data_IF_828737460996
#
_entry.id   IF_828737460996
#
_cell.length_a   1.000
_cell.length_b   1.000
_cell.length_c   1.000
_cell.angle_alpha   90.00
_cell.angle_beta   90.00
_cell.angle_gamma   90.00
#
_symmetry.space_group_name_H-M   'P 1'
#
loop_
_entity.id
_entity.type
_entity.pdbx_description
1 polymer ?
#
# COMPACT_ATOMS: atom_id res chain seq x y z
N UNK A 1 -3.74 -4.90 -9.35
CA UNK A 1 -2.76 -4.63 -7.66
C UNK A 1 -3.95 -4.25 -7.29
N UNK A 2 -4.09 -4.42 -5.90
CA UNK A 2 -5.50 -3.27 -4.89
C UNK A 2 -4.61 -2.66 -3.98
N UNK A 3 -4.88 -1.40 -3.51
CA UNK A 3 -4.14 -0.61 -2.71
C UNK A 3 -5.10 -0.38 -1.52
N UNK A 4 -4.33 -1.04 -0.62
CA UNK A 4 -5.38 -0.77 1.17
C UNK A 4 -5.08 0.25 1.58
N UNK A 5 -3.85 1.03 1.19
CA UNK A 5 -3.34 2.41 2.06
C UNK A 5 -3.82 3.35 2.52
N UNK A 6 -5.50 3.44 2.12
CA UNK A 6 -6.54 4.41 2.70
C UNK A 6 -7.29 3.83 4.07
N UNK A 7 -7.62 2.37 3.57
CA UNK A 7 -8.00 1.67 5.09
C UNK A 7 -7.07 1.61 5.57
N UNK A 8 -5.89 1.50 5.72
CA UNK A 8 -4.62 1.30 7.05
C UNK A 8 -4.60 2.70 7.24
N UNK A 9 -4.97 3.53 6.70
CA UNK A 9 -4.36 5.52 7.29
C UNK A 9 -5.52 5.54 8.82
N UNK A 10 -6.94 5.22 7.50
CA UNK A 10 -8.37 4.97 8.41
C UNK A 10 -8.54 4.54 9.46
N UNK A 11 -7.86 3.03 9.51
CA UNK A 11 -7.91 1.89 10.92
C UNK A 11 -6.98 2.97 12.00
N UNK A 12 -5.38 2.99 11.06
CA UNK A 12 -4.26 3.38 11.92
C UNK A 12 -4.77 5.25 13.02
N UNK A 13 -5.91 5.60 12.46
CA UNK A 13 -6.40 7.01 12.34
C UNK A 13 -5.04 7.97 12.18
N UNK A 14 -4.72 7.97 11.28
CA UNK A 14 -3.08 8.51 11.06
C UNK A 14 -3.85 9.48 9.54
N UNK A 15 -3.32 10.70 9.45
CA UNK A 15 -3.71 11.87 8.97
C UNK A 15 -2.23 11.55 7.56
N UNK A 16 -3.13 11.40 6.77
CA UNK A 16 -2.51 10.85 5.04
C UNK A 16 -1.18 12.38 4.76
N UNK A 17 -1.54 13.78 5.49
CA UNK A 17 -0.37 14.77 4.91
C UNK A 17 0.69 14.46 6.13
N UNK A 18 0.79 13.78 7.04
CA UNK A 18 1.79 12.88 8.67
C UNK A 18 2.83 12.04 7.26
N UNK A 19 1.99 11.29 6.94
CA UNK A 19 2.58 10.05 5.92
C UNK A 19 3.42 10.58 4.93
N UNK A 20 2.65 11.50 3.92
CA UNK A 20 3.20 11.81 3.08
C UNK A 20 4.79 12.83 3.12
N UNK A 21 4.60 13.61 4.56
CA UNK A 21 5.73 14.30 5.18
C UNK A 21 6.43 13.49 5.07
N UNK A 22 6.76 12.77 5.99
CA UNK A 22 7.87 11.46 6.61
C UNK A 22 8.12 10.57 4.85
N UNK A 23 6.84 10.17 4.07
CA UNK A 23 7.70 9.68 2.94
C UNK A 23 8.43 10.61 1.77
N UNK A 24 8.46 12.13 2.31
CA UNK A 24 9.00 12.66 1.09
C UNK A 24 8.17 12.92 -0.05
N UNK A 25 6.63 12.83 -0.01
CA UNK A 25 6.15 13.30 -1.21
C UNK A 25 5.50 14.09 -1.28
N UNK A 26 4.65 14.64 -2.08
CA UNK A 26 3.60 15.77 -2.21
C UNK A 26 2.26 15.39 -1.43
N UNK A 27 1.55 16.34 -0.91
CA UNK A 27 0.11 16.01 -0.62
C UNK A 27 -0.63 15.47 -2.15
N UNK A 28 -0.63 16.39 -2.90
CA UNK A 28 -0.91 15.82 -4.30
C UNK A 28 -0.71 14.41 -4.49
N UNK A 29 0.87 13.91 -4.68
CA UNK A 29 0.92 12.60 -5.21
C UNK A 29 0.19 11.40 -3.82
N UNK A 30 0.17 11.80 -2.91
CA UNK A 30 -0.39 10.74 -1.91
C UNK A 30 -1.85 10.85 -1.41
N UNK A 31 -2.35 11.96 -2.51
CA UNK A 31 -3.61 11.92 -2.75
C UNK A 31 -3.97 10.81 -3.80
N UNK A 32 -3.19 11.05 -4.70
CA UNK A 32 -3.62 10.29 -5.97
C UNK A 32 -3.61 8.80 -5.42
N UNK A 33 -2.36 8.70 -4.53
CA UNK A 33 -2.31 7.01 -4.05
C UNK A 33 -3.35 6.37 -3.48
N UNK A 34 -4.03 7.47 -2.50
CA UNK A 34 -5.40 6.97 -1.95
C UNK A 34 -6.12 6.49 -2.91
N UNK A 35 -6.57 7.17 -3.65
CA UNK A 35 -7.40 6.93 -5.30
C UNK A 35 -7.47 5.77 -5.53
N UNK A 36 -5.82 4.83 -5.37
CA UNK A 36 -5.99 3.88 -6.45
C UNK A 36 -4.67 4.12 -7.12
N UNK A 37 -3.88 5.41 -7.16
CA UNK A 37 -2.29 5.30 -8.23
C UNK A 37 -1.41 4.48 -7.29
N UNK A 38 -0.90 4.04 -8.76
CA UNK A 38 0.06 3.02 -8.11
C UNK A 38 1.54 3.92 -8.08
N UNK A 39 2.29 3.88 -6.79
CA UNK A 39 3.29 4.30 -6.50
C UNK A 39 4.74 4.09 -7.31
N UNK A 40 5.58 4.46 -7.58
CA UNK A 40 7.06 3.80 -8.06
C UNK A 40 7.97 2.81 -6.55
N UNK A 41 8.69 2.09 -6.98
CA UNK A 41 8.97 1.44 -6.01
C UNK A 41 9.53 1.99 -5.22
N UNK A 42 10.70 2.93 -5.22
CA UNK A 42 11.10 4.03 -3.91
C UNK A 42 9.89 4.55 -3.32
N UNK A 43 8.86 5.05 -4.26
CA UNK A 43 7.97 5.56 -2.86
C UNK A 43 7.25 4.50 -2.19
N UNK A 44 6.77 3.74 -2.94
CA UNK A 44 5.91 2.78 -2.20
C UNK A 44 6.95 2.55 -0.70
N UNK A 45 8.33 2.04 -0.80
CA UNK A 45 9.01 1.35 0.27
C UNK A 45 9.19 1.88 1.26
N UNK A 46 9.12 3.75 1.01
CA UNK A 46 9.28 4.81 1.71
C UNK A 46 7.87 5.02 2.69
N UNK A 47 6.99 4.98 2.15
CA UNK A 47 5.61 4.96 2.97
C UNK A 47 5.52 3.21 3.52
N UNK A 48 5.89 2.43 3.19
CA UNK A 48 6.04 1.13 3.78
C UNK A 48 6.38 1.42 5.17
N UNK A 49 8.04 2.06 5.31
CA UNK A 49 8.87 2.13 6.15
C UNK A 49 7.76 2.76 7.06
N UNK A 50 7.34 4.53 6.50
CA UNK A 50 6.54 4.99 7.67
C UNK A 50 5.58 4.37 8.66
N UNK A 51 4.64 3.84 8.02
CA UNK A 51 3.46 2.89 8.51
C UNK A 51 3.93 1.48 9.18
N UNK A 52 5.27 1.10 9.35
CA UNK A 52 6.41 -0.29 9.75
C UNK A 52 5.49 -1.03 8.99
N UNK A 53 5.41 -1.45 8.15
CA UNK A 53 4.86 -2.70 7.16
C UNK A 53 5.48 -3.01 6.22
N UNK A 54 5.04 -4.25 5.56
CA UNK A 54 5.55 -4.70 4.63
C UNK A 54 4.87 -4.03 3.18
N UNK A 55 5.49 -4.09 2.06
CA UNK A 55 5.35 -3.53 0.94
C UNK A 55 3.93 -4.15 0.32
N UNK A 56 3.82 -5.33 0.07
CA UNK A 56 2.89 -6.74 0.07
C UNK A 56 1.60 -6.35 0.89
N UNK A 57 1.84 -5.83 2.30
CA UNK A 57 0.44 -5.67 2.90
C UNK A 57 0.05 -4.37 2.91
N UNK A 58 0.14 -3.80 1.86
CA UNK A 58 -0.40 -2.58 1.10
C UNK A 58 -0.74 -2.45 -0.15
N UNK A 59 -0.20 -3.11 -0.97
CA UNK A 59 -0.18 -3.24 -2.15
C UNK A 59 0.04 -4.90 -2.81
N UNK A 60 -1.59 -4.73 -2.70
CA UNK A 60 -2.14 -6.35 -2.42
C UNK A 60 -2.20 -7.23 -4.58
N UNK A 61 -1.25 -8.09 -4.41
CA UNK A 61 -1.40 -8.63 -5.94
C UNK A 61 -2.94 -9.25 -5.99
N UNK A 62 -3.49 -8.79 -6.45
CA UNK A 62 -4.85 -9.80 -7.67
C UNK A 62 -4.01 -11.29 -7.85
N UNK A 63 -3.29 -12.21 -7.27
CA UNK A 63 -3.20 -13.61 -7.86
C UNK A 63 -4.46 -14.10 -7.88
N UNK A 64 -5.10 -14.37 -9.29
CA UNK A 64 -6.08 -15.30 -9.25
C UNK A 64 -5.23 -16.76 -8.51
N UNK A 65 -6.02 -17.12 -7.86
CA UNK A 65 -5.86 -18.22 -6.98
C UNK A 65 -5.03 -19.43 -7.38
N UNK A 66 -3.88 -19.14 -8.09
CA UNK A 66 -2.82 -20.52 -8.12
C UNK A 66 -2.85 -21.90 -7.64
N UNK A 67 -3.96 -22.02 -6.53
CA UNK A 67 -4.18 -22.51 -5.38
C UNK A 67 -4.61 -23.68 -5.35
N UNK A 68 -5.25 -24.27 -6.82
CA UNK A 68 -5.65 -25.93 -7.09
C UNK A 68 -4.79 -26.99 -7.54
N UNK A 69 -3.57 -26.93 -6.99
CA UNK A 69 -2.76 -28.24 -7.02
C UNK A 69 -3.41 -28.82 -5.93
N UNK A 70 -4.18 -29.86 -6.57
CA UNK A 70 -4.72 -31.36 -6.30
C UNK A 70 -3.94 -31.78 -5.05
N UNK A 71 -3.42 -31.64 -3.42
CA UNK A 71 -2.60 -32.92 -3.04
C UNK A 71 -2.85 -34.38 -3.63
N UNK A 72 -2.69 -34.93 -4.10
CA UNK A 72 -3.26 -36.38 -4.67
C UNK A 72 -2.51 -36.84 -3.39
N UNK A 73 -4.00 -37.50 -2.73
CA UNK A 73 -3.46 -38.59 -1.86
C UNK A 73 -2.85 -40.09 -2.63
#
# INVERSE_FOLDING_TARGET
MRSELKQILDTKGIKYTHVAKQAKISNSAMTNLLKGGLPTLPVAYRIARVLEMRLEDIWIEETEDIGSVKKKK
#
